data_IF_126768286950
#
_entry.id   IF_126768286950
#
_cell.length_a   1.000
_cell.length_b   1.000
_cell.length_c   1.000
_cell.angle_alpha   90.00
_cell.angle_beta   90.00
_cell.angle_gamma   90.00
#
_symmetry.space_group_name_H-M   'P 1'
#
loop_
_entity.id
_entity.type
_entity.pdbx_description
1 polymer ?
#
# COMPACT_ATOMS: atom_id res chain seq x y z
N UNK A 1 -9.43 -1.00 2.70
CA UNK A 1 -9.93 -2.35 2.18
C UNK A 1 -10.15 -2.19 1.17
N UNK A 2 -9.74 -2.27 0.03
CA UNK A 2 -10.81 -2.61 -1.51
C UNK A 2 -11.23 -3.79 -1.54
N UNK A 3 -12.95 -3.49 -1.76
CA UNK A 3 -13.32 -4.80 -1.40
C UNK A 3 -13.77 -5.70 -2.39
N UNK A 4 -13.14 -6.43 -2.93
CA UNK A 4 -12.70 -7.43 -4.17
C UNK A 4 -14.14 -8.11 -5.22
N UNK A 5 -15.07 -7.91 -4.33
CA UNK A 5 -16.48 -8.40 -4.60
C UNK A 5 -17.15 -7.05 -4.64
N UNK A 6 -18.56 -6.93 -5.25
CA UNK A 6 -19.78 -6.05 -5.01
C UNK A 6 -21.08 -6.82 -5.13
N UNK A 7 -21.71 -7.01 -4.21
CA UNK A 7 -22.79 -7.31 -3.46
C UNK A 7 -23.78 -7.25 -4.78
N UNK A 8 -24.10 -6.01 -4.99
CA UNK A 8 -25.43 -5.87 -6.20
C UNK A 8 -25.08 -6.16 -7.75
N UNK A 9 -23.97 -6.64 -8.02
CA UNK A 9 -23.39 -6.98 -8.83
C UNK A 9 -23.66 -8.32 -8.97
N UNK A 10 -23.37 -8.83 -7.89
CA UNK A 10 -23.62 -10.28 -7.85
C UNK A 10 -24.96 -10.86 -7.34
N UNK A 11 -25.56 -9.72 -6.82
CA UNK A 11 -27.07 -10.13 -6.68
C UNK A 11 -27.76 -9.88 -8.03
N UNK A 12 -27.48 -8.88 -9.21
CA UNK A 12 -27.87 -9.21 -10.66
C UNK A 12 -27.37 -10.25 -11.58
N UNK A 13 -26.46 -10.44 -11.47
CA UNK A 13 -25.56 -12.03 -11.93
C UNK A 13 -26.52 -12.74 -11.64
N UNK A 14 -26.88 -13.30 -10.61
CA UNK A 14 -27.48 -14.51 -10.06
C UNK A 14 -28.93 -13.98 -10.47
N UNK A 15 -29.55 -12.98 -10.41
CA UNK A 15 -31.18 -13.27 -11.21
C UNK A 15 -31.03 -13.21 -12.68
N UNK A 16 -30.39 -12.33 -13.22
CA UNK A 16 -30.00 -13.01 -14.43
C UNK A 16 -29.76 -14.38 -15.34
N UNK A 17 -28.75 -14.94 -14.45
CA UNK A 17 -28.60 -16.42 -14.53
C UNK A 17 -29.49 -17.03 -14.01
N UNK A 18 -30.31 -17.08 -12.93
CA UNK A 18 -31.37 -18.06 -12.98
C UNK A 18 -32.69 -18.07 -13.01
N UNK A 19 -33.24 -17.09 -13.49
CA UNK A 19 -33.98 -16.51 -14.48
C UNK A 19 -34.26 -16.25 -15.72
N UNK A 20 -33.16 -15.47 -16.43
CA UNK A 20 -33.18 -15.20 -17.77
C UNK A 20 -32.91 -16.40 -18.34
N UNK A 21 -31.59 -17.16 -17.85
CA UNK A 21 -31.11 -18.14 -18.48
C UNK A 21 -31.85 -19.31 -17.58
N UNK A 22 -33.08 -19.40 -17.06
CA UNK A 22 -33.55 -20.61 -16.31
C UNK A 22 -32.62 -21.89 -15.98
N UNK A 23 -31.61 -21.49 -15.18
CA UNK A 23 -30.52 -22.11 -14.74
C UNK A 23 -31.52 -23.14 -13.36
N UNK A 24 -32.31 -22.20 -13.01
CA UNK A 24 -33.09 -22.36 -11.85
C UNK A 24 -33.79 -24.10 -12.14
N UNK A 25 -34.01 -24.32 -13.55
CA UNK A 25 -34.60 -25.74 -13.59
C UNK A 25 -33.86 -26.36 -13.31
N UNK A 26 -32.10 -26.29 -13.28
CA UNK A 26 -31.76 -27.69 -12.84
C UNK A 26 -31.72 -27.88 -11.55
N UNK A 27 -33.14 -27.87 -10.69
CA UNK A 27 -33.13 -27.85 -9.53
C UNK A 27 -34.21 -28.90 -9.11
N UNK A 28 -35.18 -29.53 -10.52
CA UNK A 28 -35.86 -29.89 -10.95
C UNK A 28 -35.47 -31.62 -11.01
N UNK A 29 -35.57 -32.20 -10.57
CA UNK A 29 -35.29 -33.59 -9.84
C UNK A 29 -35.77 -34.77 -10.85
N UNK A 30 -35.73 -34.91 -12.21
CA UNK A 30 -36.09 -35.72 -13.17
C UNK A 30 -35.64 -37.07 -13.65
N UNK A 31 -36.26 -38.45 -13.19
CA UNK A 31 -36.11 -39.72 -13.19
C UNK A 31 -35.65 -39.95 -14.69
N UNK A 32 -34.58 -40.08 -15.37
CA UNK A 32 -34.39 -40.76 -16.66
C UNK A 32 -33.66 -39.70 -17.80
N UNK A 33 -33.40 -39.92 -18.87
CA UNK A 33 -32.47 -38.99 -20.16
C UNK A 33 -33.47 -38.99 -20.68
N UNK A 34 -34.68 -39.08 -20.93
CA UNK A 34 -35.67 -39.48 -22.13
C UNK A 34 -36.61 -38.01 -21.63
N UNK A 35 -36.56 -36.90 -22.68
CA UNK A 35 -37.27 -35.76 -22.75
C UNK A 35 -38.82 -36.13 -23.73
N UNK A 36 -39.75 -36.94 -22.80
CA UNK A 36 -40.57 -37.33 -23.62
C UNK A 36 -41.93 -36.04 -22.06
N UNK A 37 -42.37 -35.42 -23.13
CA UNK A 37 -43.65 -34.59 -22.80
C UNK A 37 -44.40 -35.46 -21.56
N UNK A 38 -44.21 -35.37 -19.78
CA UNK A 38 -44.92 -35.58 -19.00
C UNK A 38 -45.22 -34.39 -17.97
N UNK A 39 -47.00 -34.01 -18.08
CA UNK A 39 -47.10 -33.20 -17.32
C UNK A 39 -47.66 -33.35 -15.58
N UNK A 40 -47.07 -34.54 -14.75
CA UNK A 40 -47.42 -34.87 -13.76
C UNK A 40 -46.02 -35.52 -13.00
N UNK A 41 -44.89 -34.81 -12.38
CA UNK A 41 -44.06 -35.66 -11.57
C UNK A 41 -43.01 -34.87 -11.31
N UNK A 42 -42.73 -33.68 -11.85
CA UNK A 42 -41.54 -32.95 -11.26
C UNK A 42 -41.43 -32.55 -9.82
N UNK A 43 -40.79 -33.40 -9.16
CA UNK A 43 -40.48 -32.91 -7.37
C UNK A 43 -38.90 -32.38 -7.45
N UNK A 44 -39.72 -30.61 -7.25
CA UNK A 44 -39.09 -29.88 -6.67
C UNK A 44 -38.36 -30.53 -5.09
N UNK A 45 -37.40 -30.44 -4.63
CA UNK A 45 -37.17 -30.13 -3.09
C UNK A 45 -36.99 -28.31 -2.75
N UNK A 46 -37.38 -28.37 -1.46
CA UNK A 46 -36.68 -26.84 -0.86
C UNK A 46 -35.15 -27.05 -1.04
N UNK A 47 -34.63 -28.59 -1.02
CA UNK A 47 -33.23 -28.21 -0.29
C UNK A 47 -32.40 -28.35 -1.71
N UNK A 48 -32.95 -28.81 -2.91
CA UNK A 48 -32.51 -28.94 -4.17
C UNK A 48 -32.14 -27.62 -4.61
N UNK A 49 -33.46 -26.59 -4.88
CA UNK A 49 -32.93 -25.35 -4.56
C UNK A 49 -32.25 -24.57 -4.40
N UNK A 50 -32.16 -24.48 -2.75
CA UNK A 50 -31.19 -23.98 -1.79
C UNK A 50 -29.88 -24.11 -2.37
N UNK A 51 -29.61 -25.18 -2.49
CA UNK A 51 -28.31 -26.13 -3.00
C UNK A 51 -27.41 -25.55 -4.27
N UNK A 52 -28.68 -25.66 -5.44
CA UNK A 52 -28.34 -24.71 -6.41
C UNK A 52 -28.10 -23.22 -6.56
N UNK A 53 -28.85 -22.76 -5.70
CA UNK A 53 -28.76 -20.92 -5.66
C UNK A 53 -27.52 -20.66 -4.51
N UNK A 54 -27.46 -21.71 -3.94
CA UNK A 54 -25.99 -21.44 -3.07
C UNK A 54 -24.92 -21.96 -3.65
N UNK A 55 -24.85 -22.61 -4.78
CA UNK A 55 -23.51 -23.40 -6.21
C UNK A 55 -23.53 -22.48 -6.48
N UNK A 56 -24.27 -21.76 -7.33
CA UNK A 56 -24.31 -20.34 -8.19
C UNK A 56 -23.94 -18.92 -7.94
N UNK A 57 -24.58 -18.44 -6.22
CA UNK A 57 -23.97 -17.42 -5.76
C UNK A 57 -22.39 -17.43 -5.69
N UNK A 58 -21.21 -18.81 -4.98
CA UNK A 58 -20.27 -19.00 -4.68
C UNK A 58 -19.47 -19.11 -6.19
N UNK A 59 -19.87 -19.78 -6.86
CA UNK A 59 -19.36 -19.62 -8.31
C UNK A 59 -19.27 -18.26 -8.85
N UNK A 60 -20.40 -17.91 -9.06
CA UNK A 60 -20.45 -16.18 -8.89
C UNK A 60 -19.23 -14.93 -8.12
N UNK A 61 -19.72 -15.32 -7.11
CA UNK A 61 -18.37 -14.80 -5.95
C UNK A 61 -16.94 -15.10 -6.27
N UNK A 62 -16.89 -16.54 -6.44
CA UNK A 62 -15.45 -17.03 -6.82
C UNK A 62 -15.10 -15.60 -8.32
N UNK A 63 -15.75 -16.10 -9.28
CA UNK A 63 -15.10 -15.99 -10.29
C UNK A 63 -15.13 -14.19 -10.62
N UNK A 64 -16.12 -13.83 -9.53
CA UNK A 64 -15.75 -11.92 -9.51
C UNK A 64 -14.10 -11.79 -8.61
N UNK A 65 -13.99 -12.55 -7.17
CA UNK A 65 -12.53 -12.20 -7.02
C UNK A 65 -11.44 -13.05 -8.06
N UNK A 66 -11.47 -13.44 -8.78
CA UNK A 66 -10.59 -14.39 -9.52
C UNK A 66 -10.56 -13.08 -10.52
N UNK A 67 -11.68 -12.34 -11.31
CA UNK A 67 -11.01 -11.38 -11.66
C UNK A 67 -10.72 -10.32 -11.39
N UNK A 68 -11.01 -9.74 -10.19
CA UNK A 68 -10.10 -8.70 -9.22
C UNK A 68 -8.73 -9.01 -8.59
N UNK A 69 -9.18 -9.82 -8.46
CA UNK A 69 -7.35 -10.77 -8.30
C UNK A 69 -6.61 -10.55 -9.66
N UNK A 70 -6.63 -11.02 -10.74
CA UNK A 70 -5.88 -11.55 -11.76
C UNK A 70 -5.79 -10.70 -13.18
N UNK A 71 -6.89 -10.06 -13.22
CA UNK A 71 -7.15 -9.19 -14.14
C UNK A 71 -7.08 -7.60 -13.65
N UNK A 72 -7.70 -7.15 -12.92
CA UNK A 72 -7.72 -5.64 -12.52
C UNK A 72 -6.59 -5.71 -11.65
N UNK A 73 -6.38 -5.85 -10.46
CA UNK A 73 -5.09 -5.79 -10.03
C UNK A 73 -3.58 -6.10 -10.75
N UNK A 74 -3.58 -7.23 -11.50
CA UNK A 74 -2.12 -7.40 -12.43
C UNK A 74 -2.36 -6.18 -13.29
N UNK A 75 -3.27 -5.42 -14.06
CA UNK A 75 -3.24 -4.85 -14.69
C UNK A 75 -2.64 -3.19 -14.57
N UNK A 76 -3.61 -2.83 -13.40
CA UNK A 76 -3.17 -1.63 -12.74
C UNK A 76 -2.88 -1.77 -11.27
N UNK A 77 -1.49 -1.44 -10.96
CA UNK A 77 -0.91 -2.06 -10.22
C UNK A 77 -0.46 -0.79 -9.16
N UNK A 78 -1.32 0.00 -8.25
CA UNK A 78 -1.64 1.35 -7.99
C UNK A 78 -0.71 2.06 -7.02
N UNK A 79 -0.17 0.66 -6.19
CA UNK A 79 1.41 0.64 -5.56
C UNK A 79 2.33 0.77 -5.89
N UNK A 80 2.60 -0.18 -7.10
CA UNK A 80 3.95 0.02 -7.65
C UNK A 80 3.41 1.48 -8.54
N UNK A 81 3.00 1.85 -9.20
CA UNK A 81 2.55 3.08 -9.49
C UNK A 81 2.94 4.20 -9.12
N UNK A 82 2.37 4.20 -7.32
CA UNK A 82 2.41 4.99 -6.26
C UNK A 82 4.70 5.39 -5.70
N UNK A 83 5.07 3.91 -5.77
CA UNK A 83 6.82 3.81 -5.54
C UNK A 83 7.39 4.52 -6.55
N UNK A 84 6.94 4.01 -7.68
CA UNK A 84 7.74 4.77 -8.99
C UNK A 84 7.77 6.09 -8.80
N UNK A 85 6.58 6.14 -8.76
CA UNK A 85 6.26 8.30 -8.48
C UNK A 85 7.22 8.75 -7.47
N UNK A 86 7.01 7.97 -6.18
CA UNK A 86 7.81 8.29 -5.00
C UNK A 86 9.51 8.50 -5.19
N UNK A 87 9.96 7.81 -6.15
CA UNK A 87 11.14 7.28 -6.52
C UNK A 87 11.63 8.55 -8.07
N UNK A 88 10.79 8.78 -8.79
CA UNK A 88 11.04 9.63 -10.17
C UNK A 88 11.23 11.04 -8.87
N UNK A 89 10.18 11.09 -8.44
CA UNK A 89 9.97 12.47 -7.41
C UNK A 89 11.10 12.53 -6.51
N UNK A 90 11.73 11.83 -5.96
CA UNK A 90 12.59 12.12 -5.18
C UNK A 90 12.50 12.56 -3.65
N UNK A 91 11.58 11.47 -3.38
CA UNK A 91 10.51 11.25 -2.26
C UNK A 91 10.15 9.99 -1.41
N UNK A 92 11.26 10.28 0.04
CA UNK A 92 10.80 8.96 0.60
C UNK A 92 9.53 9.40 1.41
N UNK A 93 8.63 7.89 1.64
CA UNK A 93 7.57 7.86 2.79
C UNK A 93 7.73 7.88 3.93
N UNK A 94 7.70 8.05 4.84
CA UNK A 94 7.22 7.32 6.60
C UNK A 94 6.25 7.45 7.02
N UNK A 95 5.26 5.96 7.07
CA UNK A 95 4.23 6.17 7.28
C UNK A 95 3.95 5.08 8.85
N UNK A 96 3.45 5.67 10.12
CA UNK A 96 3.58 5.12 11.03
C UNK A 96 2.22 4.99 11.76
N UNK A 97 1.85 3.61 11.99
CA UNK A 97 0.84 3.07 12.23
C UNK A 97 0.59 2.75 14.21
N UNK A 98 1.73 2.77 14.32
CA UNK A 98 2.45 2.45 16.21
C UNK A 98 3.07 3.72 16.50
N UNK A 99 3.67 4.32 17.74
CA UNK A 99 4.79 5.18 17.65
C UNK A 99 5.95 4.58 17.29
N UNK A 100 6.26 3.50 17.33
CA UNK A 100 7.34 2.70 16.72
C UNK A 100 7.60 1.75 15.13
N UNK A 101 6.87 1.30 15.33
CA UNK A 101 6.23 0.53 13.90
C UNK A 101 5.22 1.19 12.82
N UNK A 102 5.99 1.17 11.69
CA UNK A 102 5.28 1.44 10.48
C UNK A 102 5.82 0.85 9.13
N UNK A 103 5.48 1.85 7.87
CA UNK A 103 5.85 0.96 6.56
C UNK A 103 6.83 2.96 6.00
N UNK A 104 7.59 1.92 5.40
CA UNK A 104 9.07 2.85 4.58
C UNK A 104 8.71 2.42 3.53
N UNK A 105 8.62 3.78 2.58
CA UNK A 105 8.90 3.68 1.30
C UNK A 105 10.18 4.50 0.82
N UNK A 106 11.22 4.43 0.26
CA UNK A 106 12.53 4.51 0.18
C UNK A 106 12.28 5.45 -1.10
N UNK A 107 12.02 6.19 -1.52
CA UNK A 107 11.81 6.94 -3.31
C UNK A 107 12.95 7.58 -3.28
N UNK A 108 14.53 7.08 -2.83
CA UNK A 108 15.68 8.27 -3.34
C UNK A 108 15.61 8.03 -4.78
N UNK A 109 15.52 9.07 -5.78
CA UNK A 109 16.17 8.98 -7.28
C UNK A 109 17.04 8.89 -7.06
N UNK A 110 17.96 7.65 -8.28
CA UNK A 110 19.33 7.04 -8.39
C UNK A 110 20.20 8.35 -9.19
N UNK A 111 19.45 8.80 -9.80
CA UNK A 111 19.66 10.45 -10.07
C UNK A 111 20.03 12.13 -9.39
N UNK A 112 19.57 11.68 -8.20
CA UNK A 112 19.69 12.53 -7.27
C UNK A 112 18.80 13.50 -6.96
N UNK A 113 17.99 13.94 -8.54
CA UNK A 113 17.24 15.27 -8.94
C UNK A 113 15.91 14.71 -8.97
N UNK A 114 14.93 15.38 -8.74
CA UNK A 114 13.25 15.05 -9.18
C UNK A 114 13.22 16.08 -10.28
N UNK A 115 13.72 17.56 -10.54
CA UNK A 115 12.86 18.56 -11.11
C UNK A 115 14.15 18.71 -12.96
N UNK A 116 13.86 17.38 -13.64
CA UNK A 116 14.96 17.73 -14.87
C UNK A 116 14.19 18.33 -15.94
N UNK A 117 14.71 18.33 -17.07
CA UNK A 117 14.40 18.84 -18.35
C UNK A 117 13.68 17.38 -18.75
N UNK A 118 13.33 17.24 -19.54
CA UNK A 118 12.36 16.86 -20.69
C UNK A 118 13.50 15.57 -21.27
N UNK A 119 14.49 15.98 -21.93
CA UNK A 119 15.20 15.58 -22.31
C UNK A 119 16.62 14.99 -21.54
N UNK A 120 16.85 15.45 -20.29
CA UNK A 120 17.42 14.77 -19.36
C UNK A 120 16.63 13.79 -18.88
N UNK A 121 15.62 13.84 -18.70
CA UNK A 121 14.84 12.74 -18.11
C UNK A 121 14.54 11.95 -19.19
N UNK A 122 14.45 11.84 -20.20
CA UNK A 122 15.22 10.10 -21.43
C UNK A 122 16.07 10.05 -21.07
N UNK A 123 17.21 10.65 -21.05
CA UNK A 123 18.52 10.00 -20.74
C UNK A 123 18.94 9.30 -19.82
N UNK A 124 17.72 9.53 -18.62
CA UNK A 124 17.80 8.91 -17.10
C UNK A 124 17.41 7.52 -17.40
N UNK A 125 15.85 7.72 -18.61
CA UNK A 125 15.06 6.71 -18.54
C UNK A 125 16.18 5.63 -19.54
N UNK A 126 16.70 5.97 -20.62
CA UNK A 126 17.67 4.82 -21.21
C UNK A 126 18.42 4.69 -20.43
N UNK A 127 19.30 5.27 -19.83
CA UNK A 127 20.34 4.71 -18.71
C UNK A 127 19.54 3.57 -18.01
N UNK A 128 18.54 3.68 -17.28
CA UNK A 128 17.82 2.83 -16.51
C UNK A 128 17.57 1.49 -17.50
N UNK A 129 17.07 1.44 -18.48
CA UNK A 129 16.56 0.33 -19.56
C UNK A 129 18.30 -0.42 -20.02
N UNK A 130 19.05 0.31 -20.10
CA UNK A 130 19.99 0.14 -20.12
C UNK A 130 21.17 -0.41 -18.67
N UNK A 131 20.23 -0.41 -17.89
CA UNK A 131 21.25 -1.07 -16.83
C UNK A 131 22.42 -0.12 -16.42
N UNK A 132 22.95 1.07 -16.25
CA UNK A 132 24.02 1.35 -16.05
C UNK A 132 23.68 2.53 -14.93
N UNK A 133 22.75 2.00 -13.94
CA UNK A 133 21.93 3.30 -12.96
C UNK A 133 22.42 2.00 -11.61
N UNK A 134 22.33 3.06 -10.84
CA UNK A 134 22.54 2.33 -9.13
C UNK A 134 20.90 1.40 -9.26
N UNK A 135 21.00 0.36 -8.55
CA UNK A 135 19.67 0.13 -7.74
C UNK A 135 18.79 0.95 -6.69
N UNK A 136 17.81 0.94 -6.31
CA UNK A 136 16.79 1.98 -6.07
C UNK A 136 16.38 1.48 -4.61
N UNK A 137 17.11 0.71 -4.05
CA UNK A 137 17.13 0.25 -2.31
C UNK A 137 17.83 0.70 -1.61
N UNK A 138 17.19 0.80 -0.28
CA UNK A 138 17.75 1.21 0.93
C UNK A 138 19.24 1.07 0.91
N UNK A 139 19.75 -0.30 0.79
CA UNK A 139 20.57 -0.55 0.90
C UNK A 139 21.72 -0.98 -0.75
N UNK A 140 23.00 -0.67 -0.47
CA UNK A 140 23.78 -0.73 -1.56
C UNK A 140 23.27 -2.13 -2.41
N UNK A 141 23.33 -2.08 -3.24
CA UNK A 141 22.86 -3.34 -4.07
C UNK A 141 21.49 -3.97 -3.87
N UNK A 142 20.55 -3.21 -3.79
CA UNK A 142 19.29 -4.03 -3.18
C UNK A 142 18.64 -2.79 -4.28
N UNK A 143 17.49 -3.69 -5.08
CA UNK A 143 16.69 -2.80 -5.22
C UNK A 143 15.13 -2.85 -4.72
N UNK A 144 14.74 -3.45 -4.13
CA UNK A 144 13.65 -3.26 -2.98
C UNK A 144 13.49 -2.02 -1.87
N UNK A 145 12.32 -1.13 -2.41
CA UNK A 145 12.08 0.12 -1.52
C UNK A 145 10.89 0.16 -0.81
N UNK A 146 10.57 -1.24 -0.51
CA UNK A 146 9.26 -0.98 0.72
C UNK A 146 9.69 -1.42 1.73
N UNK A 147 9.38 -1.20 3.15
CA UNK A 147 9.63 -2.15 3.88
C UNK A 147 8.76 -1.79 5.54
N UNK A 148 8.66 -2.58 6.08
CA UNK A 148 8.10 -2.52 7.86
C UNK A 148 9.33 -1.88 8.25
N UNK A 149 8.85 -0.73 8.91
CA UNK A 149 10.28 -0.55 10.32
C UNK A 149 9.65 0.07 11.44
N UNK A 150 10.42 -0.84 12.35
CA UNK A 150 10.46 -1.32 13.62
C UNK A 150 11.65 0.02 13.94
N UNK A 151 11.45 1.09 14.75
CA UNK A 151 12.02 2.19 15.03
C UNK A 151 12.36 1.89 16.22
N UNK A 152 13.79 2.71 16.77
CA UNK A 152 14.02 2.57 18.02
C UNK A 152 13.19 3.93 19.06
N UNK A 153 13.55 3.58 20.53
CA UNK A 153 12.84 4.29 21.68
C UNK A 153 13.11 5.77 21.09
N UNK A 154 14.39 6.29 20.94
CA UNK A 154 15.40 7.27 20.80
C UNK A 154 14.78 7.65 19.77
N UNK A 155 14.28 7.52 18.47
CA UNK A 155 13.77 8.16 17.26
C UNK A 155 12.67 8.60 17.82
N UNK A 156 11.71 8.01 18.60
CA UNK A 156 9.92 8.76 19.23
C UNK A 156 10.38 9.53 19.79
N UNK A 157 11.55 9.53 20.87
CA UNK A 157 11.84 10.76 21.67
C UNK A 157 12.06 12.20 21.04
N UNK A 158 13.07 11.95 19.92
CA UNK A 158 13.29 13.13 19.33
C UNK A 158 12.60 13.69 18.81
N UNK A 159 11.45 12.78 17.76
CA UNK A 159 10.33 13.39 17.32
C UNK A 159 9.14 14.47 17.99
N UNK A 160 8.86 13.22 18.89
CA UNK A 160 8.33 14.35 20.50
C UNK A 160 8.77 15.45 20.38
N UNK A 161 9.74 15.46 20.54
CA UNK A 161 10.63 16.59 20.91
C UNK A 161 10.53 17.88 20.26
N UNK A 162 10.71 17.63 18.74
CA UNK A 162 10.44 18.02 17.74
C UNK A 162 8.96 18.49 17.07
N UNK A 163 8.30 18.14 17.45
CA UNK A 163 6.63 17.90 17.51
C UNK A 163 5.95 18.95 18.62
N UNK A 164 7.03 18.73 19.70
CA UNK A 164 6.24 19.31 21.06
C UNK A 164 6.76 21.26 20.81
N UNK A 165 7.43 21.50 19.66
CA UNK A 165 7.82 22.81 19.37
C UNK A 165 7.16 23.43 18.51
N UNK A 166 5.75 22.32 18.23
CA UNK A 166 4.98 23.04 17.12
C UNK A 166 3.63 23.43 18.39
N UNK A 167 3.61 22.75 19.27
CA UNK A 167 2.57 23.29 19.89
C UNK A 167 2.98 24.21 21.40
N UNK A 168 4.13 24.07 21.71
CA UNK A 168 4.48 26.41 22.25
C UNK A 168 3.97 27.06 21.42
N UNK A 169 4.41 26.76 20.38
CA UNK A 169 4.87 28.02 19.89
C UNK A 169 3.33 28.76 19.11
N UNK A 170 2.35 27.82 18.68
CA UNK A 170 1.13 27.87 18.97
C UNK A 170 0.25 28.49 20.05
N UNK A 171 0.55 28.05 21.44
CA UNK A 171 -0.04 28.68 22.29
C UNK A 171 0.57 30.24 23.10
N UNK A 172 1.48 31.05 22.38
CA UNK A 172 2.35 31.98 22.78
C UNK A 172 1.98 32.87 22.54
N UNK A 173 0.97 33.04 22.11
CA UNK A 173 0.01 34.23 20.69
C UNK A 173 -0.81 34.86 21.21
N UNK A 174 -1.20 35.02 22.32
CA UNK A 174 -2.00 36.15 23.52
C UNK A 174 -1.54 37.69 23.77
N UNK A 175 -0.56 38.08 22.49
CA UNK A 175 -0.25 39.03 22.36
C UNK A 175 -1.42 40.23 22.08
N UNK A 176 -1.54 40.94 23.47
CA UNK A 176 -2.01 42.24 23.58
C UNK A 176 -2.05 43.13 22.75
N UNK A 177 -2.52 43.30 21.96
CA UNK A 177 -1.63 44.52 20.57
C UNK A 177 -2.56 44.54 19.21
N UNK A 178 -3.87 45.71 19.31
CA UNK A 178 -4.24 46.35 18.41
C UNK A 178 -4.83 45.68 16.84
N UNK A 179 -5.66 46.19 16.47
CA UNK A 179 -6.82 45.76 15.01
C UNK A 179 -6.01 45.80 14.10
N UNK A 180 -6.89 45.31 13.29
CA UNK A 180 -7.28 45.05 11.59
C UNK A 180 -6.41 45.25 10.74
N UNK A 181 -4.66 45.11 10.56
CA UNK A 181 -3.74 45.27 9.04
C UNK A 181 -3.10 43.52 9.36
N UNK A 182 -2.78 43.69 10.96
CA UNK A 182 -1.79 42.40 11.49
C UNK A 182 -2.36 40.90 11.69
N UNK A 183 -3.23 40.62 10.55
CA UNK A 183 -4.06 39.09 11.01
C UNK A 183 -3.35 38.55 9.56
N UNK A 184 -2.86 38.73 8.67
CA UNK A 184 -2.58 38.37 7.84
C UNK A 184 -1.00 37.69 8.05
N UNK A 185 -0.08 38.76 8.53
CA UNK A 185 1.28 39.15 8.84
C UNK A 185 1.34 37.94 9.93
N UNK A 186 -0.06 37.87 11.37
CA UNK A 186 0.01 36.91 11.88
C UNK A 186 0.28 35.17 11.57
N UNK A 187 -0.59 35.54 10.61
CA UNK A 187 -0.58 33.92 10.04
C UNK A 187 0.34 33.99 9.31
N UNK A 188 1.03 34.35 8.56
CA UNK A 188 2.32 34.79 7.35
C UNK A 188 3.21 34.01 8.21
N UNK A 189 3.49 34.63 10.16
CA UNK A 189 4.67 34.27 10.77
C UNK A 189 4.74 33.02 11.65
N UNK A 190 3.10 32.63 11.31
CA UNK A 190 2.60 31.56 12.33
C UNK A 190 3.04 29.97 10.87
N UNK A 191 2.79 30.32 10.04
CA UNK A 191 3.20 29.26 9.21
C UNK A 191 4.42 29.24 8.86
N UNK A 192 5.16 30.35 8.71
CA UNK A 192 6.86 30.09 8.91
C UNK A 192 7.27 29.29 9.88
N UNK A 193 6.80 29.64 11.43
CA UNK A 193 7.80 28.83 12.30
C UNK A 193 6.91 27.59 12.17
N UNK A 194 6.06 27.01 11.97
CA UNK A 194 5.30 25.75 11.04
C UNK A 194 6.05 25.21 10.10
N UNK A 195 7.35 26.06 9.21
CA UNK A 195 7.81 25.12 7.96
C UNK A 195 9.05 25.35 8.71
N UNK A 196 9.31 25.81 9.46
CA UNK A 196 11.07 25.78 9.82
C UNK A 196 10.77 24.29 10.86
N UNK A 197 10.08 23.92 11.73
CA UNK A 197 10.19 22.91 11.99
C UNK A 197 9.64 21.32 11.31
N UNK A 198 9.08 21.54 10.64
CA UNK A 198 8.65 20.65 9.43
C UNK A 198 10.54 20.54 8.40
N UNK A 199 10.74 21.57 8.17
CA UNK A 199 11.87 21.33 8.20
C UNK A 199 13.12 20.28 8.35
N UNK A 200 13.05 21.09 10.14
CA UNK A 200 13.94 20.60 11.22
C UNK A 200 13.61 19.11 10.95
N UNK A 201 12.35 18.46 10.93
CA UNK A 201 12.08 17.29 11.12
C UNK A 201 12.44 16.48 9.96
N UNK A 202 12.31 17.01 8.40
CA UNK A 202 12.67 16.39 7.35
C UNK A 202 14.32 16.24 6.97
N UNK A 203 15.45 17.17 8.17
CA UNK A 203 16.18 17.05 7.89
C UNK A 203 16.80 15.82 9.11
N UNK A 204 16.08 15.93 10.37
CA UNK A 204 16.33 14.96 11.28
C UNK A 204 15.62 13.37 10.46
N UNK A 205 14.86 13.08 9.76
CA UNK A 205 14.78 12.15 8.78
C UNK A 205 15.25 11.79 7.68
N UNK A 206 15.90 12.43 7.18
CA UNK A 206 17.47 12.39 6.48
C UNK A 206 18.50 11.84 7.11
N UNK A 207 19.05 12.59 7.68
CA UNK A 207 20.13 12.14 8.66
C UNK A 207 20.13 10.53 9.32
N UNK A 208 18.56 10.37 10.18
CA UNK A 208 18.61 9.10 9.99
C UNK A 208 18.37 8.27 9.38
N UNK A 209 18.13 8.12 8.23
CA UNK A 209 17.80 7.04 6.95
C UNK A 209 19.60 7.08 6.39
N UNK A 210 19.71 8.37 6.39
CA UNK A 210 21.56 8.13 5.97
C UNK A 210 22.32 7.84 6.95
N UNK A 211 22.04 7.69 7.94
CA UNK A 211 23.03 6.89 9.31
C UNK A 211 23.94 7.95 9.65
N UNK A 212 24.10 9.11 9.66
CA UNK A 212 25.16 9.65 9.59
C UNK A 212 25.63 10.59 11.08
N UNK A 213 24.66 9.64 11.89
CA UNK A 213 24.67 10.47 13.21
C UNK A 213 24.35 9.09 14.33
N UNK A 214 25.01 8.56 14.27
CA UNK A 214 24.41 7.13 15.63
C UNK A 214 23.97 7.22 16.43
N UNK A 215 23.97 8.61 16.73
CA UNK A 215 23.46 9.32 18.56
C UNK A 215 21.40 9.06 18.15
N UNK A 216 21.68 9.37 16.81
CA UNK A 216 19.51 9.39 16.30
C UNK A 216 18.79 8.16 16.13
N UNK A 217 19.95 7.02 16.64
CA UNK A 217 19.19 5.46 16.71
C UNK A 217 19.75 4.71 15.22
N UNK A 218 20.32 3.41 15.72
CA UNK A 218 20.78 2.74 14.27
C UNK A 218 19.63 1.69 14.14
N UNK A 219 20.00 1.82 12.61
CA UNK A 219 18.99 0.87 12.03
C UNK A 219 19.58 -0.51 11.12
N UNK A 220 19.22 -1.58 11.16
CA UNK A 220 19.19 -2.92 10.27
C UNK A 220 18.44 -3.00 9.32
N UNK A 221 19.06 -3.58 8.22
CA UNK A 221 17.62 -3.68 7.11
C UNK A 221 17.98 -5.63 6.85
N UNK A 222 16.92 -6.06 7.24
CA UNK A 222 17.05 -7.68 7.86
C UNK A 222 15.78 -8.52 7.22
N UNK A 223 15.86 -9.13 6.68
CA UNK A 223 14.92 -10.41 5.64
C UNK A 223 14.13 -10.86 6.97
N UNK A 224 12.56 -10.65 6.48
CA UNK A 224 11.37 -11.46 7.49
C UNK A 224 11.82 -13.25 7.44
N UNK A 225 11.66 -13.55 8.57
CA UNK A 225 11.22 -15.03 8.60
C UNK A 225 10.20 -15.27 8.32
N UNK A 226 10.07 -17.03 7.72
CA UNK A 226 8.59 -17.24 7.41
C UNK A 226 7.90 -17.35 8.33
N UNK A 227 8.51 -17.54 9.81
CA UNK A 227 7.88 -17.55 10.90
C UNK A 227 6.85 -16.39 11.31
N UNK A 228 7.75 -15.04 11.17
CA UNK A 228 6.92 -13.79 11.58
C UNK A 228 6.13 -13.70 10.44
N UNK A 229 6.01 -13.93 9.28
CA UNK A 229 5.59 -13.54 7.96
C UNK A 229 3.91 -14.56 8.28
N UNK A 230 3.93 -15.87 8.42
CA UNK A 230 3.01 -16.76 8.69
C UNK A 230 1.78 -16.31 9.78
N UNK A 231 2.54 -15.82 11.04
CA UNK A 231 1.89 -15.24 12.26
C UNK A 231 1.87 -13.81 12.76
N UNK A 232 2.21 -13.01 11.51
CA UNK A 232 2.84 -12.13 11.65
C UNK A 232 2.63 -11.32 13.21
N UNK A 233 3.64 -11.87 13.32
CA UNK A 233 4.41 -11.71 15.04
C UNK A 233 5.61 -11.02 14.69
N UNK A 234 6.14 -10.19 15.81
CA UNK A 234 7.86 -9.77 16.01
C UNK A 234 8.51 -11.12 17.08
N UNK A 235 9.26 -11.39 16.55
CA UNK A 235 10.45 -12.36 17.73
C UNK A 235 11.43 -10.89 18.03
N UNK A 236 11.66 -9.86 17.54
CA UNK A 236 12.90 -9.58 17.77
C UNK A 236 12.89 -7.95 18.36
N UNK A 237 13.69 -7.83 19.35
CA UNK A 237 13.27 -6.42 19.84
C UNK A 237 13.95 -5.33 19.64
N UNK A 238 13.28 -4.46 19.72
CA UNK A 238 13.75 -3.06 18.84
C UNK A 238 14.10 -1.93 19.77
N UNK A 239 13.88 -1.83 20.79
CA UNK A 239 14.56 -0.99 22.14
C UNK A 239 15.59 -0.64 21.77
N UNK A 240 16.93 -0.38 21.35
CA UNK A 240 18.27 -0.31 20.85
C UNK A 240 18.10 0.36 19.48
N UNK A 241 18.25 -0.85 18.62
CA UNK A 241 18.37 -0.79 17.26
C UNK A 241 16.91 -1.33 16.57
N UNK A 242 16.87 0.01 15.41
CA UNK A 242 15.53 -0.36 14.64
C UNK A 242 15.89 -0.98 13.56
N UNK A 243 14.84 -1.88 13.25
CA UNK A 243 15.15 -2.96 11.96
C UNK A 243 13.72 -2.54 10.62
N UNK A 244 14.45 -2.52 9.82
CA UNK A 244 14.03 -2.29 8.63
C UNK A 244 13.73 -3.93 7.74
N UNK A 245 12.61 -4.53 7.79
CA UNK A 245 12.14 -5.83 7.43
C UNK A 245 11.88 -5.29 5.32
N UNK A 246 12.62 -5.59 5.11
CA UNK A 246 11.83 -6.13 3.33
C UNK A 246 10.63 -6.40 3.41
N UNK A 247 9.85 -5.96 3.10
CA UNK A 247 8.38 -6.65 2.48
C UNK A 247 8.54 -6.88 1.04
N UNK A 248 8.42 -8.42 0.60
CA UNK A 248 8.50 -8.79 -0.31
C UNK A 248 6.68 -9.08 -0.63
N UNK A 249 6.13 -8.02 -1.66
CA UNK A 249 4.56 -8.45 -1.60
C UNK A 249 4.18 -9.33 -2.64
N UNK A 250 3.97 -10.52 -1.43
CA UNK A 250 3.65 -11.82 -2.38
C UNK A 250 2.51 -12.11 -3.01
N UNK A 251 1.78 -10.59 -3.83
CA UNK A 251 1.05 -10.62 -4.34
C UNK A 251 1.57 -10.58 -6.03
N UNK A 252 1.99 -11.49 -6.66
CA UNK A 252 2.66 -11.75 -8.01
C UNK A 252 4.37 -11.36 -8.07
N UNK A 253 5.12 -12.22 -7.11
CA UNK A 253 6.26 -12.40 -8.42
C UNK A 253 6.44 -13.87 -8.03
N UNK A 254 6.16 -14.15 -9.43
CA UNK A 254 6.48 -16.11 -9.64
C UNK A 254 8.33 -15.75 -9.92
N UNK A 255 8.61 -17.05 -9.19
CA UNK A 255 10.38 -16.92 -9.17
C UNK A 255 10.85 -17.16 -10.47
N UNK A 256 10.35 -16.75 -11.40
CA UNK A 256 11.15 -17.21 -12.69
C UNK A 256 10.86 -15.75 -13.62
N UNK A 257 10.33 -14.59 -12.92
CA UNK A 257 10.59 -13.76 -13.88
C UNK A 257 11.38 -12.36 -13.00
N UNK A 258 12.58 -12.66 -12.99
CA UNK A 258 13.77 -11.29 -13.06
C UNK A 258 13.21 -10.85 -14.49
N UNK A 259 12.66 -10.29 -15.40
CA UNK A 259 12.63 -9.74 -16.82
C UNK A 259 10.93 -9.68 -17.03
N UNK A 260 10.28 -8.79 -16.68
CA UNK A 260 9.97 -7.66 -17.82
C UNK A 260 9.14 -6.55 -17.21
N UNK A 261 10.25 -5.48 -17.04
CA UNK A 261 9.79 -4.38 -17.35
C UNK A 261 9.01 -4.29 -18.87
N UNK A 262 7.79 -3.74 -18.27
CA UNK A 262 6.99 -3.18 -19.09
C UNK A 262 6.21 -1.85 -18.26
N UNK A 263 7.03 -0.62 -19.05
CA UNK A 263 6.57 0.53 -18.70
C UNK A 263 4.79 0.78 -19.42
#
# INVERSE_FOLDING_TARGET
MYRKTHIGIQMLLMLLIMEYLEFGNWAKIQPGFERYNQLNGVIETKMSRFAINLSFYLIIGITQWIIQVILIERLIDPFRNFMDLCSIANISVLTLTNPLRGYYIHGRSVHGYADTDMLQMNTFLQREKENVCSLRGLENGQDLQTFICNLPLIFNERINQILEEINFNSGSGEINGQKNNGQFERKTIKMEQQAKVYNKLNNYLKDFINQINPQNGEYKCIDEYLIEQLLNIELTNTNKIGIFKSIIMFITSSPNNKYISYW
#
